data_IF_800576546459
#
_entry.id   IF_800576546459
#
_cell.length_a   1.000
_cell.length_b   1.000
_cell.length_c   1.000
_cell.angle_alpha   90.00
_cell.angle_beta   90.00
_cell.angle_gamma   90.00
#
_symmetry.space_group_name_H-M   'P 1'
#
loop_
_entity.id
_entity.type
_entity.pdbx_description
1 polymer ?
#
# COMPACT_ATOMS: atom_id res chain seq x y z
N UNK A 1 9.37 1.97 12.68
CA UNK A 1 10.49 2.47 11.93
C UNK A 1 9.78 2.72 10.59
N UNK A 2 10.01 3.57 9.67
CA UNK A 2 9.73 4.11 8.07
C UNK A 2 10.48 3.78 7.10
N UNK A 3 10.03 2.60 5.73
CA UNK A 3 10.95 2.53 5.14
C UNK A 3 10.18 3.53 3.61
N UNK A 4 11.22 3.44 2.50
CA UNK A 4 10.41 3.65 1.52
C UNK A 4 10.79 2.94 0.28
N UNK A 5 9.59 2.61 -0.63
CA UNK A 5 10.43 2.09 -1.83
C UNK A 5 9.81 3.29 -2.97
N UNK A 6 10.08 2.91 -3.98
CA UNK A 6 9.68 4.00 -5.09
C UNK A 6 8.55 4.43 -4.92
N UNK A 7 7.36 3.48 -4.77
CA UNK A 7 6.10 3.29 -5.23
C UNK A 7 5.27 3.04 -3.66
N UNK A 8 5.92 2.67 -2.88
CA UNK A 8 5.24 2.43 -1.41
C UNK A 8 5.87 3.07 -0.07
N UNK A 9 5.11 3.49 0.51
CA UNK A 9 6.06 3.68 2.29
C UNK A 9 5.58 2.49 3.17
N UNK A 10 6.31 1.80 3.80
CA UNK A 10 6.18 1.18 4.82
C UNK A 10 6.59 1.41 6.15
N UNK A 11 5.72 1.71 6.78
CA UNK A 11 5.85 2.05 8.08
C UNK A 11 5.66 1.09 9.36
N UNK A 12 6.68 0.47 10.30
CA UNK A 12 6.38 -0.44 11.39
C UNK A 12 6.35 -0.35 12.44
N UNK A 13 5.01 -0.44 13.07
CA UNK A 13 4.34 -0.17 14.24
C UNK A 13 4.04 -1.46 15.40
N UNK A 14 5.23 -1.52 16.11
CA UNK A 14 5.05 -3.14 16.77
C UNK A 14 5.03 -3.92 16.16
N UNK A 15 4.34 -5.26 16.04
CA UNK A 15 4.04 -6.20 15.26
C UNK A 15 3.42 -6.04 13.75
N UNK A 16 3.30 -5.10 13.39
CA UNK A 16 1.96 -4.80 12.39
C UNK A 16 3.60 -3.60 11.12
N UNK A 17 2.96 -4.20 9.94
CA UNK A 17 3.30 -3.37 8.81
C UNK A 17 2.87 -2.57 8.32
N UNK A 18 2.37 -0.79 8.47
CA UNK A 18 1.26 0.11 7.70
C UNK A 18 1.81 0.08 6.19
N UNK A 19 1.42 -0.41 5.56
CA UNK A 19 1.78 0.12 4.02
C UNK A 19 0.99 1.22 3.19
N UNK A 20 1.79 2.18 2.46
CA UNK A 20 0.70 3.20 1.82
C UNK A 20 1.53 4.24 0.57
N UNK A 21 0.86 4.78 0.03
CA UNK A 21 1.18 5.42 -1.27
C UNK A 21 2.25 6.51 -1.52
N UNK A 22 3.30 6.56 -1.63
CA UNK A 22 4.33 7.83 -2.01
C UNK A 22 3.99 8.60 -2.40
N UNK A 23 4.54 9.79 -2.40
CA UNK A 23 4.14 11.54 -3.69
C UNK A 23 4.48 10.95 -5.24
N UNK A 24 5.55 9.58 -5.97
CA UNK A 24 5.99 9.25 -6.80
C UNK A 24 5.03 8.75 -7.12
N UNK A 25 4.33 7.53 -5.97
CA UNK A 25 3.31 6.75 -7.17
C UNK A 25 1.95 7.59 -7.18
N UNK A 26 1.91 8.89 -6.42
CA UNK A 26 0.58 9.37 -6.32
C UNK A 26 1.07 10.56 -7.86
N UNK A 27 2.24 10.81 -8.03
CA UNK A 27 2.46 11.90 -9.07
C UNK A 27 2.46 10.92 -10.52
N UNK A 28 2.72 9.68 -10.66
CA UNK A 28 3.08 8.84 -11.73
C UNK A 28 1.35 8.24 -12.38
N UNK A 29 0.02 7.84 -10.99
CA UNK A 29 -0.67 7.83 -10.97
C UNK A 29 -1.82 8.78 -11.76
N UNK A 30 -1.73 9.98 -11.36
CA UNK A 30 -2.51 11.08 -11.38
C UNK A 30 -3.20 10.77 -10.23
N UNK A 31 -4.77 11.41 -10.66
CA UNK A 31 -6.26 11.31 -10.03
C UNK A 31 -6.53 10.06 -9.46
N UNK A 32 -6.44 9.43 -8.75
CA UNK A 32 -7.22 7.73 -8.55
C UNK A 32 -8.66 7.95 -8.66
N UNK A 33 -9.08 7.18 -9.57
CA UNK A 33 -10.98 7.16 -9.33
C UNK A 33 -11.35 5.42 -9.32
N UNK A 34 -10.33 4.69 -9.28
CA UNK A 34 -10.53 3.28 -8.94
C UNK A 34 -9.76 2.82 -8.15
N UNK A 35 -9.27 1.81 -7.09
CA UNK A 35 -9.30 1.13 -6.68
C UNK A 35 -9.18 -0.25 -6.35
N UNK A 36 -8.62 -1.05 -6.13
CA UNK A 36 -8.86 -2.51 -5.58
C UNK A 36 -7.81 -3.08 -4.79
N UNK A 37 -7.69 -3.10 -3.56
CA UNK A 37 -6.95 -3.69 -3.07
C UNK A 37 -7.40 -5.26 -2.31
N UNK A 38 -5.93 -5.89 -2.38
CA UNK A 38 -5.97 -6.96 -1.79
C UNK A 38 -6.42 -8.13 -1.03
N UNK A 39 -7.40 -8.70 -0.40
CA UNK A 39 -8.40 -9.19 0.25
C UNK A 39 -7.47 -9.38 1.55
N UNK A 40 -8.32 -9.59 2.69
CA UNK A 40 -7.62 -9.71 4.00
C UNK A 40 -7.07 -11.55 3.74
N UNK A 41 -6.08 -11.64 4.70
CA UNK A 41 -5.44 -13.31 3.56
C UNK A 41 -3.63 -12.76 4.16
N UNK A 42 -3.54 -14.11 3.54
CA UNK A 42 -2.04 -14.38 3.34
C UNK A 42 -1.79 -13.65 1.96
N UNK A 43 -0.28 -13.22 2.00
CA UNK A 43 0.04 -12.46 0.14
C UNK A 43 1.53 -12.41 0.35
N UNK A 44 2.05 -13.02 -0.58
CA UNK A 44 3.78 -13.44 -0.79
C UNK A 44 4.28 -11.88 -1.30
N UNK A 45 5.27 -11.51 -0.97
CA UNK A 45 6.40 -10.59 -1.70
C UNK A 45 5.68 -10.94 -3.44
N UNK A 46 6.06 -9.45 -4.24
CA UNK A 46 5.43 -9.67 -5.68
C UNK A 46 3.90 -10.06 -5.87
N UNK A 47 3.35 -10.18 -5.22
CA UNK A 47 1.95 -10.58 -5.11
C UNK A 47 1.05 -8.96 -5.52
N UNK A 48 0.18 -9.19 -6.15
CA UNK A 48 -0.59 -7.86 -6.19
C UNK A 48 -1.44 -7.33 -5.41
N UNK A 49 -0.66 -6.41 -4.49
CA UNK A 49 -1.42 -5.68 -3.35
C UNK A 49 -2.33 -4.47 -3.83
N UNK A 50 -2.08 -4.09 -4.76
CA UNK A 50 -3.00 -2.64 -4.97
C UNK A 50 -3.23 -2.78 -6.37
N UNK A 51 -4.49 -2.33 -6.96
CA UNK A 51 -4.43 -2.09 -8.38
C UNK A 51 -5.34 -0.71 -8.54
N UNK A 52 -4.58 0.46 -9.12
CA UNK A 52 -5.51 2.23 -9.54
C UNK A 52 -5.37 2.16 -10.81
N UNK A 53 -6.83 2.23 -11.34
CA UNK A 53 -7.08 3.37 -12.65
C UNK A 53 -7.34 4.98 -11.76
N UNK A 54 -6.78 5.52 -12.86
CA UNK A 54 -6.20 6.67 -12.21
C UNK A 54 -6.31 8.21 -13.72
N UNK A 55 -6.00 9.33 -13.46
CA UNK A 55 -5.81 10.27 -14.75
C UNK A 55 -4.71 9.99 -15.71
N UNK A 56 -3.67 9.69 -15.08
CA UNK A 56 -2.45 9.08 -16.09
C UNK A 56 -2.01 8.20 -16.43
N UNK A 57 -2.85 6.83 -15.61
CA UNK A 57 -2.34 5.35 -16.05
C UNK A 57 -3.31 4.45 -15.26
N UNK A 58 -3.45 2.99 -15.81
CA UNK A 58 -3.62 1.92 -14.65
C UNK A 58 -2.62 1.74 -14.34
N UNK A 59 -2.21 1.04 -12.87
CA UNK A 59 -1.34 0.65 -12.36
C UNK A 59 -1.27 -0.24 -11.63
N UNK A 60 -0.77 -1.54 -11.53
CA UNK A 60 -0.66 -2.91 -10.43
C UNK A 60 0.61 -2.43 -9.70
N UNK A 61 0.13 -2.56 -8.38
CA UNK A 61 1.22 -2.57 -7.49
C UNK A 61 1.90 -3.54 -6.66
N UNK A 62 2.59 -4.56 -6.42
CA UNK A 62 3.07 -5.73 -5.73
C UNK A 62 3.11 -5.40 -4.41
N UNK A 63 2.88 -6.40 -3.61
CA UNK A 63 3.29 -6.26 -2.15
C UNK A 63 4.91 -6.28 -1.88
N UNK A 64 5.80 -5.10 -0.94
CA UNK A 64 6.71 -5.14 -0.86
C UNK A 64 7.16 -6.33 0.56
N UNK A 65 6.43 -6.99 0.91
CA UNK A 65 6.81 -8.12 1.89
C UNK A 65 5.75 -9.17 1.81
N UNK A 66 6.10 -9.94 2.01
CA UNK A 66 5.61 -11.51 2.50
C UNK A 66 4.77 -11.57 3.95
N UNK A 67 3.87 -11.70 3.78
CA UNK A 67 2.85 -11.81 5.00
C UNK A 67 1.43 -12.29 5.28
N UNK A 68 0.85 -11.58 6.17
CA UNK A 68 -0.56 -11.23 5.93
C UNK A 68 -1.35 -10.07 6.76
N UNK A 69 -2.23 -9.63 4.99
CA UNK A 69 -2.99 -8.90 5.66
C UNK A 69 -4.05 -8.82 6.60
N UNK A 70 -4.03 -8.25 7.64
CA UNK A 70 -4.89 -8.16 8.96
C UNK A 70 -6.06 -6.88 8.29
N UNK A 71 -5.73 -5.67 7.78
CA UNK A 71 -6.46 -4.56 7.57
C UNK A 71 -6.80 -3.94 6.25
N UNK A 72 -7.41 -3.39 5.84
CA UNK A 72 -7.46 -2.57 4.43
C UNK A 72 -8.07 -1.44 4.60
N UNK A 73 -7.54 -0.40 3.49
CA UNK A 73 -8.18 0.85 3.73
C UNK A 73 -9.75 0.88 3.19
N UNK A 74 -10.76 0.35 3.85
CA UNK A 74 -12.13 0.52 3.03
C UNK A 74 -12.81 2.14 2.86
N UNK A 75 -12.28 2.94 3.65
CA UNK A 75 -12.58 3.92 2.90
C UNK A 75 -11.78 4.18 1.86
N UNK A 76 -10.90 4.05 1.53
CA UNK A 76 -10.07 4.67 0.10
C UNK A 76 -11.14 3.30 -1.08
N UNK A 77 -11.37 2.73 -0.91
CA UNK A 77 -12.39 1.69 -1.92
C UNK A 77 -13.60 2.42 -1.87
N UNK A 78 -14.27 2.96 -1.02
CA UNK A 78 -15.43 4.05 -0.80
C UNK A 78 -15.51 5.43 -1.89
N UNK A 79 -14.15 5.92 -1.24
CA UNK A 79 -13.23 7.02 -1.95
C UNK A 79 -12.25 7.37 -2.38
N UNK A 80 -11.82 6.53 -3.29
CA UNK A 80 -10.51 6.36 -3.92
C UNK A 80 -9.95 7.55 -3.93
N UNK A 81 -10.14 9.08 -4.01
CA UNK A 81 -9.38 10.18 -4.23
C UNK A 81 -8.57 10.26 -2.47
N UNK A 82 -9.10 9.85 -1.64
CA UNK A 82 -8.06 9.31 -0.13
C UNK A 82 -6.61 9.22 -0.83
N UNK A 83 -6.13 8.59 -1.60
CA UNK A 83 -5.47 7.83 -1.79
C UNK A 83 -4.33 8.95 -2.36
N UNK A 84 -4.91 9.84 -2.72
CA UNK A 84 -4.41 10.94 -3.32
C UNK A 84 -3.82 12.49 -2.08
N UNK A 85 -3.91 12.15 -1.10
CA UNK A 85 -3.73 13.02 -0.02
C UNK A 85 -2.45 12.44 0.46
N UNK A 86 -1.96 13.98 0.88
CA UNK A 86 -0.06 14.22 1.74
C UNK A 86 -0.40 13.32 3.40
N UNK A 87 -1.81 13.24 3.69
CA UNK A 87 -2.03 12.56 5.19
C UNK A 87 -1.82 11.13 5.10
N UNK A 88 -0.78 10.59 5.53
CA UNK A 88 -0.40 9.26 5.93
C UNK A 88 -1.65 8.47 6.75
N UNK A 89 -2.66 9.06 6.96
CA UNK A 89 -3.96 8.45 7.71
C UNK A 89 -4.92 8.11 6.80
N UNK A 90 -4.90 9.18 5.30
CA UNK A 90 -5.72 9.01 4.48
C UNK A 90 -5.38 8.01 3.02
N UNK A 91 -3.73 8.43 3.03
CA UNK A 91 -3.44 7.32 1.81
C UNK A 91 -2.87 5.72 1.60
N UNK A 92 -3.03 5.42 3.24
CA UNK A 92 -3.14 4.20 3.64
C UNK A 92 -3.31 3.34 2.69
N UNK A 93 -2.49 2.12 2.61
CA UNK A 93 -3.57 0.92 1.92
C UNK A 93 -3.59 -0.42 3.00
N UNK A 94 -2.73 -1.07 3.77
CA UNK A 94 -3.24 -1.77 4.07
C UNK A 94 -2.36 -2.27 5.18
N UNK A 95 -2.66 -3.02 6.39
CA UNK A 95 -1.68 -3.78 6.93
C UNK A 95 -1.69 -5.45 7.61
N UNK A 96 -0.23 -5.08 6.94
CA UNK A 96 0.25 -6.67 7.15
C UNK A 96 1.20 -6.87 8.75
N UNK A 97 1.01 -8.43 8.96
CA UNK A 97 1.59 -9.09 10.61
C UNK A 97 1.96 -10.04 9.88
N UNK A 98 2.74 -10.82 10.74
CA UNK A 98 3.34 -12.25 10.21
C UNK A 98 4.66 -11.73 9.40
N UNK A 99 5.53 -10.70 9.03
CA UNK A 99 6.48 -10.36 8.05
C UNK A 99 7.61 -11.11 8.23
N UNK A 100 8.04 -11.67 7.87
CA UNK A 100 10.01 -11.43 8.12
C UNK A 100 10.53 -10.40 8.36
N UNK A 101 11.21 -9.63 9.63
CA UNK A 101 12.14 -8.81 9.82
C UNK A 101 12.76 -8.34 8.94
N UNK A 102 13.55 -9.57 8.39
CA UNK A 102 15.25 -9.30 7.28
C UNK A 102 14.67 -9.27 6.32
N UNK A 103 13.33 -9.36 5.58
CA UNK A 103 12.53 -8.86 4.60
C UNK A 103 12.64 -7.01 4.75
N UNK A 104 11.49 -7.26 5.88
CA UNK A 104 11.57 -5.43 6.05
C UNK A 104 12.31 -4.50 6.31
N UNK A 105 13.71 -5.13 6.49
CA UNK A 105 15.81 -4.74 6.84
C UNK A 105 16.26 -4.72 5.64
N UNK A 106 15.92 -5.05 4.30
CA UNK A 106 16.37 -5.26 3.08
C UNK A 106 15.15 -4.38 2.01
N UNK A 107 14.43 -3.66 2.52
CA UNK A 107 13.44 -2.49 2.02
C UNK A 107 14.38 -1.84 1.94
#
# INVERSE_FOLDING_TARGET
>A
MKKMTDQLWVLQEADQYIIGMTPCLQEEAGDVSYVNIANIGEIEADDTLLNLEASKAAIEVPSPLSGKIVKINEAAIDNPALLNSEDANENWIAVLTDVDASEFEAL
#
